data_IF_733745130771
#
_entry.id   IF_733745130771
#
_cell.length_a   1.000
_cell.length_b   1.000
_cell.length_c   1.000
_cell.angle_alpha   90.00
_cell.angle_beta   90.00
_cell.angle_gamma   90.00
#
_symmetry.space_group_name_H-M   'P 1'
#
loop_
_entity.id
_entity.type
_entity.pdbx_description
1 polymer ?
#
# COMPACT_ATOMS: atom_id res chain seq x y z
N UNK A 1 7.75 52.98 7.70
CA UNK A 1 7.51 51.79 6.80
C UNK A 1 6.22 51.86 6.66
N UNK A 2 5.38 52.60 5.92
CA UNK A 2 4.23 52.91 5.90
C UNK A 2 3.02 52.20 4.97
N UNK A 3 2.13 51.53 5.24
CA UNK A 3 0.99 50.59 5.51
C UNK A 3 0.71 51.22 4.00
N UNK A 4 1.13 50.64 2.66
CA UNK A 4 0.18 50.80 1.44
C UNK A 4 -0.78 49.49 1.47
N UNK A 5 -1.79 50.38 2.47
CA UNK A 5 -3.18 49.75 1.79
C UNK A 5 -3.77 50.15 0.44
N UNK A 6 -3.43 49.25 -0.84
CA UNK A 6 -3.98 49.08 -1.77
C UNK A 6 -5.98 48.86 -1.45
N UNK A 7 -6.14 49.92 -1.68
CA UNK A 7 -8.04 49.75 -1.64
C UNK A 7 -8.68 48.84 -2.32
N UNK A 8 -8.49 47.94 -2.31
CA UNK A 8 -9.11 46.35 -3.44
C UNK A 8 -10.42 46.46 -3.50
N UNK A 9 -11.05 47.84 -3.22
CA UNK A 9 -12.91 47.82 -3.23
C UNK A 9 -13.37 47.62 -5.07
N UNK A 10 -13.39 46.51 -5.02
CA UNK A 10 -13.97 45.81 -6.54
C UNK A 10 -13.72 44.62 -7.05
N UNK A 11 -13.03 43.33 -6.47
CA UNK A 11 -12.29 42.25 -6.58
C UNK A 11 -14.20 41.74 -6.39
N UNK A 12 -14.57 41.01 -7.51
CA UNK A 12 -15.49 40.09 -7.11
C UNK A 12 -14.74 38.73 -6.13
N UNK A 13 -15.27 38.55 -4.87
CA UNK A 13 -15.37 37.27 -4.31
C UNK A 13 -16.18 36.04 -4.22
N UNK A 14 -15.89 34.90 -3.96
CA UNK A 14 -16.50 34.14 -3.45
C UNK A 14 -16.45 33.19 -2.08
N UNK A 15 -17.58 32.47 -1.42
CA UNK A 15 -17.02 31.91 -0.53
C UNK A 15 -16.64 30.53 -0.21
N UNK A 16 -16.15 30.59 0.78
CA UNK A 16 -14.77 29.48 1.32
C UNK A 16 -16.02 28.31 1.08
N UNK A 17 -16.20 27.14 0.18
CA UNK A 17 -16.84 25.62 0.67
C UNK A 17 -17.25 24.87 1.66
N UNK A 18 -16.12 25.28 2.38
CA UNK A 18 -16.22 24.68 3.85
C UNK A 18 -16.03 25.18 5.13
N UNK A 19 -15.86 26.65 4.66
CA UNK A 19 -16.69 27.15 6.34
C UNK A 19 -17.69 28.11 5.91
N UNK A 20 -17.72 28.67 4.90
CA UNK A 20 -18.44 29.51 4.19
C UNK A 20 -18.29 31.00 4.22
N UNK A 21 -17.53 31.33 5.80
CA UNK A 21 -17.16 32.29 5.99
C UNK A 21 -16.09 33.33 5.41
N UNK A 22 -15.00 32.41 4.96
CA UNK A 22 -13.66 32.85 4.15
C UNK A 22 -13.89 33.82 3.01
N UNK A 23 -13.97 34.58 2.76
CA UNK A 23 -13.87 35.22 1.46
C UNK A 23 -12.09 34.83 0.61
N UNK A 24 -12.44 34.17 -0.70
CA UNK A 24 -11.73 33.96 -1.84
C UNK A 24 -11.83 34.94 -3.02
N UNK A 25 -10.65 35.21 -3.52
CA UNK A 25 -10.91 36.05 -4.69
C UNK A 25 -11.88 35.11 -5.80
N UNK A 26 -12.25 35.67 -6.57
CA UNK A 26 -13.13 35.11 -7.86
C UNK A 26 -12.03 34.48 -8.93
N UNK A 27 -11.41 34.62 -9.07
CA UNK A 27 -10.34 34.11 -10.03
C UNK A 27 -9.34 33.07 -9.62
N UNK A 28 -9.48 32.50 -7.94
CA UNK A 28 -9.01 32.06 -7.49
C UNK A 28 -8.97 30.18 -7.58
N UNK A 29 -7.89 29.54 -7.94
CA UNK A 29 -7.88 28.40 -8.18
C UNK A 29 -8.57 27.40 -7.17
N UNK A 30 -8.06 28.33 -5.95
CA UNK A 30 -8.94 26.85 -4.67
C UNK A 30 -10.06 27.40 -4.30
N UNK A 31 -10.56 26.15 -3.87
CA UNK A 31 -12.29 26.23 -3.05
C UNK A 31 -12.55 26.53 -1.60
N UNK A 32 -11.35 26.36 -1.30
CA UNK A 32 -11.06 26.78 0.07
C UNK A 32 -10.23 27.66 0.40
N UNK A 33 -10.36 28.53 1.67
CA UNK A 33 -10.19 29.84 2.52
C UNK A 33 -8.57 28.93 2.29
N UNK A 34 -7.77 30.49 3.01
CA UNK A 34 -6.41 29.71 3.60
C UNK A 34 -6.35 29.07 4.77
N UNK A 35 -6.75 29.66 5.43
CA UNK A 35 -7.12 28.29 7.29
C UNK A 35 -7.74 27.23 6.81
N UNK A 36 -8.96 26.90 6.22
CA UNK A 36 -9.15 25.61 6.00
C UNK A 36 -8.66 25.02 5.22
N UNK A 37 -7.55 25.11 4.37
CA UNK A 37 -6.44 24.86 3.84
C UNK A 37 -5.86 24.06 4.92
N UNK A 38 -5.13 25.30 5.67
CA UNK A 38 -4.18 24.68 7.01
C UNK A 38 -4.59 23.67 7.79
N UNK A 39 -6.11 24.19 8.34
CA UNK A 39 -6.95 22.56 9.16
C UNK A 39 -6.76 21.64 8.26
N UNK A 40 -6.64 21.07 6.99
CA UNK A 40 -6.54 19.95 5.98
C UNK A 40 -5.32 19.41 5.76
N UNK A 41 -4.69 20.25 5.54
CA UNK A 41 -3.14 20.36 5.75
C UNK A 41 -2.09 19.58 6.87
N UNK A 42 -3.19 19.82 8.28
CA UNK A 42 -2.63 19.47 9.72
C UNK A 42 -3.32 18.44 10.00
N UNK A 43 -4.70 17.75 9.98
CA UNK A 43 -5.00 16.61 10.10
C UNK A 43 -4.33 15.79 9.44
N UNK A 44 -3.54 16.50 7.94
CA UNK A 44 -3.32 15.21 6.96
C UNK A 44 -1.91 14.91 7.72
N UNK A 45 -1.54 15.71 8.07
CA UNK A 45 0.31 15.60 8.46
C UNK A 45 -0.09 14.23 9.96
N UNK A 46 -1.17 14.38 10.64
CA UNK A 46 -1.60 14.07 11.91
C UNK A 46 -1.73 12.67 11.32
N UNK A 47 -2.28 12.05 10.39
CA UNK A 47 -2.89 11.02 10.00
C UNK A 47 -1.48 10.19 9.52
N UNK A 48 -0.71 11.08 9.00
CA UNK A 48 0.35 10.36 8.41
C UNK A 48 1.35 9.81 9.83
N UNK A 49 1.75 11.27 10.61
CA UNK A 49 2.13 10.75 11.95
C UNK A 49 1.90 9.75 12.59
N UNK A 50 0.37 9.57 12.80
CA UNK A 50 -0.17 8.07 13.37
C UNK A 50 0.14 7.18 12.70
N UNK A 51 0.11 6.93 11.86
CA UNK A 51 0.58 5.71 10.94
C UNK A 51 2.26 5.49 10.78
N UNK A 52 3.05 6.24 11.09
CA UNK A 52 4.28 6.20 11.70
C UNK A 52 4.62 5.67 12.98
N UNK A 53 3.20 6.39 13.92
CA UNK A 53 4.01 5.62 15.24
C UNK A 53 3.20 4.13 15.09
N UNK A 54 2.29 4.05 14.56
CA UNK A 54 1.47 2.28 14.60
C UNK A 54 2.82 1.29 14.59
N UNK A 55 4.12 1.13 13.61
CA UNK A 55 4.53 0.19 13.66
C UNK A 55 5.41 0.25 15.64
N UNK A 56 5.41 0.70 16.13
CA UNK A 56 6.35 1.11 17.09
C UNK A 56 5.50 0.88 18.56
N UNK A 57 3.77 0.23 18.33
CA UNK A 57 3.15 -0.47 19.37
C UNK A 57 2.29 -1.70 19.19
N UNK A 58 2.94 -2.39 17.64
CA UNK A 58 2.85 -4.25 18.08
C UNK A 58 3.90 -4.63 18.92
N UNK A 59 3.34 -5.28 19.94
CA UNK A 59 3.94 -5.63 20.94
C UNK A 59 5.15 -6.78 20.19
N UNK A 60 6.65 -6.15 20.51
CA UNK A 60 7.48 -7.59 19.95
C UNK A 60 7.00 -8.68 21.06
N UNK A 61 6.54 -9.79 19.96
CA UNK A 61 6.49 -11.24 20.74
C UNK A 61 8.07 -11.02 21.18
N UNK A 62 8.67 -11.26 21.58
CA UNK A 62 9.82 -12.24 22.24
C UNK A 62 9.40 -13.48 22.27
N UNK A 63 9.35 -14.13 21.15
CA UNK A 63 9.43 -15.66 21.25
C UNK A 63 10.99 -16.31 21.82
N UNK A 64 11.41 -15.70 22.85
CA UNK A 64 12.22 -16.41 23.71
C UNK A 64 12.07 -17.96 23.74
N UNK A 65 12.62 -18.54 22.59
CA UNK A 65 12.71 -20.15 22.26
C UNK A 65 13.83 -20.32 23.43
N UNK A 66 13.85 -20.80 24.98
CA UNK A 66 14.13 -21.23 25.36
C UNK A 66 14.53 -22.97 25.29
N UNK A 67 15.32 -22.86 24.42
CA UNK A 67 16.46 -24.17 23.86
C UNK A 67 17.20 -24.46 25.07
N UNK A 68 16.94 -25.49 25.83
CA UNK A 68 17.90 -25.73 26.97
C UNK A 68 18.05 -27.25 25.95
N UNK A 69 19.30 -27.74 25.46
CA UNK A 69 19.83 -28.83 25.71
C UNK A 69 21.17 -28.77 25.48
N UNK A 70 21.62 -29.72 26.35
CA UNK A 70 23.53 -29.70 26.93
C UNK A 70 24.20 -30.60 26.21
N UNK A 71 25.33 -30.20 26.30
CA UNK A 71 26.68 -31.17 26.13
C UNK A 71 26.92 -31.85 24.58
N UNK A 72 28.02 -31.85 23.80
CA UNK A 72 29.38 -31.93 24.60
C UNK A 72 30.85 -32.31 23.21
N UNK A 73 31.50 -31.41 22.50
CA UNK A 73 32.54 -32.24 22.93
C UNK A 73 33.37 -31.64 21.96
N UNK A 74 34.50 -30.38 22.07
CA UNK A 74 35.81 -30.09 21.91
C UNK A 74 36.03 -29.86 20.74
N UNK A 75 37.08 -28.99 20.11
CA UNK A 75 38.52 -28.54 20.68
C UNK A 75 39.16 -27.15 19.80
N UNK A 76 39.46 -26.25 20.79
CA UNK A 76 40.77 -25.60 20.64
C UNK A 76 40.63 -24.43 18.93
N UNK A 77 41.17 -23.29 19.24
CA UNK A 77 41.94 -22.62 19.35
C UNK A 77 42.11 -20.98 20.24
N UNK A 78 43.40 -20.14 20.23
CA UNK A 78 43.97 -19.71 21.17
C UNK A 78 43.83 -18.57 20.75
N UNK A 79 43.81 -17.46 21.29
CA UNK A 79 44.64 -16.26 21.45
C UNK A 79 43.99 -14.75 21.23
N UNK A 80 44.19 -14.27 22.19
CA UNK A 80 44.20 -12.72 22.46
C UNK A 80 43.64 -11.84 22.22
N UNK A 81 42.73 -11.11 22.91
CA UNK A 81 43.46 -9.81 23.61
C UNK A 81 43.12 -8.72 23.25
N UNK A 82 42.38 -7.69 23.45
CA UNK A 82 42.24 -6.29 24.20
C UNK A 82 41.35 -5.57 25.08
N UNK A 83 40.96 -5.13 26.12
CA UNK A 83 40.54 -4.74 26.67
C UNK A 83 39.73 -3.02 26.31
N UNK A 84 38.70 -2.24 26.71
CA UNK A 84 38.26 -1.76 27.31
C UNK A 84 36.81 -1.12 28.08
N UNK A 85 36.47 -1.13 28.68
CA UNK A 85 35.61 -0.66 30.02
C UNK A 85 35.36 1.07 29.50
N UNK A 86 33.83 1.69 29.97
CA UNK A 86 33.14 1.28 31.39
C UNK A 86 32.18 2.36 31.04
N UNK A 87 30.99 2.56 31.56
CA UNK A 87 30.37 3.51 32.27
C UNK A 87 29.26 3.56 31.53
N UNK A 88 27.84 4.48 31.97
CA UNK A 88 27.10 3.74 32.89
C UNK A 88 25.87 4.42 32.82
N UNK A 89 24.91 4.07 34.02
CA UNK A 89 23.70 4.53 34.56
C UNK A 89 21.77 5.25 34.05
N UNK A 90 21.33 4.68 34.79
CA UNK A 90 19.90 5.39 34.89
C UNK A 90 18.73 5.13 34.05
N UNK A 91 18.31 3.64 34.63
CA UNK A 91 16.64 3.16 34.12
C UNK A 91 16.04 4.04 35.08
N UNK A 92 15.28 4.80 34.71
CA UNK A 92 14.01 5.86 35.09
C UNK A 92 12.53 4.43 35.36
N UNK A 93 12.70 3.83 36.00
CA UNK A 93 11.27 3.10 36.22
C UNK A 93 10.39 4.17 37.13
N UNK A 94 9.29 4.30 35.98
CA UNK A 94 8.26 5.05 36.17
C UNK A 94 6.61 4.26 36.76
N UNK A 95 6.88 4.00 37.54
CA UNK A 95 5.57 3.43 38.52
C UNK A 95 4.23 4.11 37.86
N UNK A 96 3.18 3.05 37.77
CA UNK A 96 1.59 3.60 37.52
C UNK A 96 0.80 3.28 38.60
N UNK A 97 -0.03 3.81 38.83
CA UNK A 97 -0.96 4.08 40.19
C UNK A 97 -2.24 2.60 39.54
N UNK A 98 -2.49 2.02 40.84
CA UNK A 98 -3.42 1.21 40.39
C UNK A 98 -4.75 1.53 40.21
N UNK A 99 -5.34 1.48 38.82
CA UNK A 99 -6.92 1.81 38.86
C UNK A 99 -7.96 1.30 39.60
N UNK A 100 -8.71 2.06 40.59
CA UNK A 100 -9.92 0.99 41.16
C UNK A 100 -11.16 0.71 40.50
N UNK A 101 -11.59 -1.00 40.16
CA UNK A 101 -12.71 -0.89 39.92
C UNK A 101 -13.85 -0.66 40.47
N UNK A 102 -14.39 0.40 40.03
CA UNK A 102 -16.10 0.11 40.55
C UNK A 102 -16.96 -0.95 39.55
N UNK A 103 -17.20 -1.46 40.77
CA UNK A 103 -18.69 -2.56 40.84
C UNK A 103 -19.54 -1.89 40.59
N UNK A 104 -20.28 -1.67 39.31
CA UNK A 104 -21.32 -1.68 39.34
C UNK A 104 -22.43 -2.99 39.01
N UNK A 105 -23.39 -2.89 40.19
CA UNK A 105 -24.47 -3.68 40.95
C UNK A 105 -25.25 -3.93 39.50
N UNK A 106 -25.64 -5.45 39.25
CA UNK A 106 -27.26 -5.95 38.75
C UNK A 106 -27.22 -5.87 40.42
N UNK A 107 -29.08 -5.66 39.93
CA UNK A 107 -30.72 -6.38 39.83
C UNK A 107 -31.19 -5.63 38.70
N UNK A 108 -32.23 -6.49 37.82
CA UNK A 108 -33.79 -7.04 38.80
C UNK A 108 -34.53 -7.85 37.45
N UNK A 109 -34.77 -9.08 37.68
CA UNK A 109 -35.85 -9.51 37.13
C UNK A 109 -36.84 -8.57 37.12
N UNK A 110 -37.43 -8.61 35.37
CA UNK A 110 -39.36 -7.70 35.75
C UNK A 110 -39.79 -8.49 34.29
N UNK A 111 -39.93 -9.27 34.61
CA UNK A 111 -41.41 -10.20 33.95
C UNK A 111 -42.10 -8.74 33.61
N UNK A 112 -43.01 -8.68 32.64
CA UNK A 112 -43.68 -8.25 31.78
C UNK A 112 -44.10 -7.94 30.09
N UNK A 113 -45.16 -8.80 29.13
CA UNK A 113 -46.03 -8.21 28.74
C UNK A 113 -45.40 -8.23 27.20
N UNK A 114 -45.45 -9.11 26.45
CA UNK A 114 -46.02 -9.31 25.24
C UNK A 114 -47.75 -8.25 25.14
N UNK A 115 -46.79 -7.10 24.26
CA UNK A 115 -47.63 -6.28 23.50
C UNK A 115 -47.50 -6.21 21.59
N UNK A 116 -48.39 -6.54 21.13
CA UNK A 116 -48.98 -6.12 19.80
C UNK A 116 -48.44 -5.19 19.21
N UNK A 117 -47.27 -5.05 18.28
CA UNK A 117 -46.84 -4.03 17.92
C UNK A 117 -47.55 -3.42 16.60
N UNK A 118 -47.99 -3.19 15.60
CA UNK A 118 -48.60 -3.21 14.88
C UNK A 118 -47.33 -2.43 13.66
N UNK A 119 -46.84 -2.20 12.67
CA UNK A 119 -45.61 -1.94 12.27
C UNK A 119 -45.48 -0.78 11.64
N UNK A 120 -45.25 -0.10 12.77
CA UNK A 120 -44.82 1.07 12.07
C UNK A 120 -43.93 1.25 11.71
N UNK A 121 -44.28 2.57 10.76
CA UNK A 121 -43.36 3.55 9.68
C UNK A 121 -42.25 3.99 10.46
N UNK A 122 -40.70 3.03 9.87
CA UNK A 122 -39.52 3.30 10.36
C UNK A 122 -39.15 4.78 9.99
N UNK A 123 -39.12 5.12 11.13
CA UNK A 123 -38.89 7.18 10.31
C UNK A 123 -37.29 7.25 10.11
N UNK A 124 -36.30 6.59 9.03
CA UNK A 124 -36.18 6.85 8.45
C UNK A 124 -34.74 7.85 9.12
N UNK A 125 -34.04 7.03 10.18
CA UNK A 125 -32.94 8.07 11.08
C UNK A 125 -31.51 8.97 10.46
N UNK A 126 -31.50 9.83 10.54
CA UNK A 126 -30.14 10.25 9.43
C UNK A 126 -29.30 9.34 9.92
N UNK A 127 -27.77 9.01 9.68
CA UNK A 127 -26.71 8.50 9.75
C UNK A 127 -26.04 9.04 11.15
N UNK A 128 -26.38 10.60 11.07
CA UNK A 128 -25.77 11.04 12.16
C UNK A 128 -26.34 11.18 13.30
N UNK A 129 -27.17 11.18 13.20
CA UNK A 129 -28.99 10.76 14.08
C UNK A 129 -28.73 9.44 14.98
N UNK A 130 -28.05 8.84 14.92
CA UNK A 130 -27.49 7.13 15.20
C UNK A 130 -26.00 7.06 16.30
N UNK A 131 -26.39 6.81 17.41
CA UNK A 131 -25.43 6.64 18.50
C UNK A 131 -25.09 5.82 19.04
N UNK A 132 -23.68 5.06 19.72
CA UNK A 132 -23.51 3.94 19.87
C UNK A 132 -23.53 2.73 18.75
N UNK A 133 -24.03 1.85 19.52
CA UNK A 133 -23.91 0.51 18.49
C UNK A 133 -24.87 0.42 17.14
N UNK A 134 -25.76 1.28 17.21
CA UNK A 134 -26.93 1.41 15.84
C UNK A 134 -26.05 2.06 14.88
N UNK A 135 -25.01 3.54 15.10
CA UNK A 135 -24.45 3.90 14.50
C UNK A 135 -23.52 2.52 14.01
N UNK A 136 -22.55 1.92 14.15
CA UNK A 136 -21.35 1.00 14.20
C UNK A 136 -22.21 0.20 13.02
N UNK A 137 -23.52 -1.02 13.54
CA UNK A 137 -24.50 -1.56 12.54
C UNK A 137 -24.80 -0.55 11.44
N UNK A 138 -25.44 0.08 11.28
CA UNK A 138 -25.67 1.02 9.85
C UNK A 138 -24.27 1.02 9.50
N UNK A 139 -23.25 1.61 9.67
CA UNK A 139 -21.63 1.92 9.09
C UNK A 139 -21.07 0.46 8.61
N UNK A 140 -21.06 -0.45 9.05
CA UNK A 140 -21.02 -1.99 8.58
C UNK A 140 -21.58 -2.60 7.36
N UNK A 141 -22.89 -2.21 7.48
CA UNK A 141 -23.69 -2.44 6.44
C UNK A 141 -23.37 -1.98 5.17
N UNK A 142 -23.15 -0.18 5.10
CA UNK A 142 -23.26 0.57 4.39
C UNK A 142 -21.77 -0.04 3.56
N UNK A 143 -20.67 -0.70 4.70
CA UNK A 143 -19.41 -0.73 4.25
C UNK A 143 -19.61 -2.06 3.48
N UNK A 144 -20.33 -2.72 4.19
CA UNK A 144 -20.88 -4.14 2.74
C UNK A 144 -21.63 -4.04 1.63
N UNK A 145 -21.99 -2.83 2.08
CA UNK A 145 -23.19 -3.01 0.32
C UNK A 145 -21.93 -1.80 -0.57
N UNK A 146 -21.02 -1.15 0.20
CA UNK A 146 -20.27 -0.31 -1.38
C UNK A 146 -19.25 -1.36 -1.47
N UNK A 147 -19.00 -2.35 -0.47
CA UNK A 147 -17.83 -3.50 -1.08
C UNK A 147 -18.48 -4.48 -2.77
N UNK A 148 -19.97 -4.58 -2.10
CA UNK A 148 -20.43 -5.34 -3.27
C UNK A 148 -20.80 -4.48 -4.47
N UNK A 149 -21.33 -3.36 -4.48
CA UNK A 149 -21.27 -2.48 -5.77
C UNK A 149 -20.06 -2.58 -6.53
N UNK A 150 -18.75 -1.78 -5.09
CA UNK A 150 -17.62 -1.92 -6.11
C UNK A 150 -16.89 -2.98 -6.85
N UNK A 151 -17.47 -4.69 -6.11
CA UNK A 151 -17.23 -5.44 -6.58
C UNK A 151 -17.80 -6.17 -7.31
N UNK A 152 -19.04 -5.39 -7.83
CA UNK A 152 -19.86 -5.94 -8.72
C UNK A 152 -19.52 -5.31 -10.19
N UNK A 153 -19.12 -3.68 -9.76
CA UNK A 153 -18.78 -2.88 -10.89
C UNK A 153 -17.85 -3.04 -12.05
N UNK A 154 -16.70 -4.22 -11.29
CA UNK A 154 -15.07 -4.23 -11.33
C UNK A 154 -15.60 -5.81 -12.07
N UNK A 155 -16.49 -6.48 -12.05
CA UNK A 155 -16.66 -7.95 -12.78
C UNK A 155 -17.83 -7.66 -13.92
N UNK A 156 -18.09 -6.47 -14.49
CA UNK A 156 -19.08 -6.01 -15.96
C UNK A 156 -18.31 -5.53 -16.86
N UNK A 157 -16.62 -5.78 -16.66
CA UNK A 157 -16.00 -5.58 -18.09
C UNK A 157 -14.95 -6.52 -18.02
N UNK A 158 -15.05 -7.77 -18.09
CA UNK A 158 -14.34 -9.04 -18.18
C UNK A 158 -14.81 -9.92 -19.47
N UNK A 159 -15.19 -8.44 -20.98
CA UNK A 159 -14.85 -9.24 -21.73
C UNK A 159 -13.57 -9.81 -21.93
N UNK A 160 -13.49 -10.72 -22.27
CA UNK A 160 -12.34 -11.18 -22.94
C UNK A 160 -11.88 -10.91 -23.84
N UNK A 161 -10.69 -10.37 -23.34
CA UNK A 161 -9.06 -9.25 -23.83
C UNK A 161 -8.74 -10.28 -24.00
N UNK A 162 -8.77 -11.65 -24.82
CA UNK A 162 -7.49 -11.95 -25.70
C UNK A 162 -7.61 -11.79 -27.11
N UNK A 163 -5.91 -11.40 -27.47
CA UNK A 163 -5.38 -10.86 -28.54
C UNK A 163 -4.41 -9.88 -28.39
N UNK A 164 -3.27 -9.21 -28.01
CA UNK A 164 -2.50 -8.26 -28.12
C UNK A 164 -2.49 -7.77 -26.56
N UNK A 165 -1.66 -8.03 -25.77
CA UNK A 165 -1.56 -6.99 -24.93
C UNK A 165 -1.02 -5.97 -25.23
N UNK A 166 -2.02 -5.22 -25.55
CA UNK A 166 -1.92 -3.25 -25.63
C UNK A 166 -1.16 -2.65 -24.92
N UNK A 167 0.14 -2.20 -24.96
CA UNK A 167 1.32 -1.45 -23.71
C UNK A 167 0.33 -0.53 -23.17
N UNK A 168 -0.04 -1.03 -21.78
CA UNK A 168 -0.44 0.50 -21.07
C UNK A 168 0.68 1.32 -20.31
N UNK A 169 0.67 2.58 -21.06
CA UNK A 169 1.30 3.81 -20.37
C UNK A 169 0.79 3.95 -19.01
N UNK A 170 1.83 4.02 -17.44
CA UNK A 170 1.69 4.64 -16.62
C UNK A 170 2.34 6.08 -16.40
N UNK A 171 0.96 6.93 -16.10
CA UNK A 171 1.77 8.25 -15.46
C UNK A 171 2.96 8.21 -14.34
N UNK A 172 2.94 6.97 -13.54
CA UNK A 172 4.06 6.91 -12.56
C UNK A 172 4.27 5.72 -12.55
N UNK A 173 5.62 5.07 -11.86
CA UNK A 173 5.90 4.17 -11.77
C UNK A 173 4.92 3.19 -10.65
N UNK A 174 4.87 4.23 -9.70
CA UNK A 174 3.96 3.32 -8.12
C UNK A 174 2.75 3.01 -9.17
N UNK A 175 1.69 4.19 -10.18
CA UNK A 175 0.96 3.18 -10.51
C UNK A 175 0.90 1.77 -11.77
N UNK A 176 2.14 2.00 -12.13
CA UNK A 176 2.47 0.47 -13.22
C UNK A 176 2.64 -0.40 -12.33
N UNK A 177 3.50 -0.14 -10.90
CA UNK A 177 3.57 -1.12 -10.01
C UNK A 177 2.32 -1.82 -9.52
N UNK A 178 1.01 -0.87 -8.87
CA UNK A 178 0.03 -0.97 -8.42
C UNK A 178 -1.23 -1.94 -9.29
N UNK A 179 -1.12 -1.47 -10.92
CA UNK A 179 -1.40 -2.14 -11.71
C UNK A 179 -1.33 -3.51 -11.96
N UNK A 180 -0.06 -3.80 -11.40
CA UNK A 180 1.08 -5.24 -12.25
C UNK A 180 0.56 -5.98 -10.92
N UNK A 181 0.38 -5.85 -9.51
CA UNK A 181 0.40 -6.26 -8.52
C UNK A 181 -1.03 -6.37 -8.72
N UNK A 182 -1.93 -5.80 -9.30
CA UNK A 182 -3.68 -5.66 -8.74
C UNK A 182 -4.23 -7.19 -10.04
N UNK A 183 -2.75 -6.78 -11.00
CA UNK A 183 -3.87 -8.17 -11.98
C UNK A 183 -2.64 -9.19 -11.84
N UNK A 184 -1.97 -9.00 -11.14
CA UNK A 184 -1.28 -10.53 -10.28
C UNK A 184 -2.20 -11.38 -9.01
N UNK A 185 -2.32 -10.24 -8.54
CA UNK A 185 -3.54 -11.06 -7.21
C UNK A 185 -4.75 -11.53 -8.05
N UNK A 186 -5.93 -10.89 -8.95
CA UNK A 186 -6.47 -11.31 -9.74
C UNK A 186 -6.50 -12.55 -10.09
N UNK A 187 -5.36 -13.03 -11.32
CA UNK A 187 -4.78 -13.94 -11.16
C UNK A 187 -4.65 -15.01 -10.60
N UNK A 188 -4.03 -15.05 -9.27
CA UNK A 188 -3.64 -15.56 -8.23
C UNK A 188 -5.28 -15.79 -7.49
N UNK A 189 -6.01 -15.60 -7.19
CA UNK A 189 -7.34 -15.44 -6.86
C UNK A 189 -8.45 -16.36 -8.11
N UNK A 190 -8.57 -16.20 -9.22
CA UNK A 190 -8.52 -16.81 -9.88
C UNK A 190 -8.36 -18.11 -10.59
N UNK A 191 -7.20 -18.30 -10.11
CA UNK A 191 -5.73 -19.41 -10.11
C UNK A 191 -6.62 -20.73 -9.09
N UNK A 192 -6.88 -20.29 -7.74
CA UNK A 192 -7.79 -20.55 -6.58
C UNK A 192 -9.22 -21.22 -7.29
N UNK A 193 -10.12 -20.62 -8.20
CA UNK A 193 -11.13 -21.18 -8.24
C UNK A 193 -11.41 -21.81 -9.63
N UNK A 194 -11.40 -23.55 -9.06
CA UNK A 194 -11.41 -24.25 -10.32
C UNK A 194 -12.16 -24.41 -11.54
N UNK A 195 -12.69 -22.88 -11.98
CA UNK A 195 -13.71 -23.66 -13.18
C UNK A 195 -13.10 -22.42 -14.52
N UNK A 196 -12.17 -20.87 -13.60
CA UNK A 196 -11.54 -20.42 -14.60
C UNK A 196 -10.29 -21.23 -15.34
N UNK A 197 -10.83 -20.79 -17.11
CA UNK A 197 -9.68 -21.36 -18.07
C UNK A 197 -8.43 -20.56 -18.31
N UNK A 198 -8.51 -19.11 -17.52
CA UNK A 198 -7.46 -17.96 -17.78
C UNK A 198 -6.55 -17.88 -16.73
N UNK A 199 -5.87 -18.69 -16.60
CA UNK A 199 -5.06 -18.33 -15.78
C UNK A 199 -3.53 -17.65 -15.64
N UNK A 200 -3.31 -17.47 -16.85
CA UNK A 200 -2.36 -16.09 -17.33
C UNK A 200 -2.19 -15.07 -17.30
N UNK A 201 -0.96 -15.21 -16.66
CA UNK A 201 -0.91 -13.36 -15.88
C UNK A 201 -0.13 -12.82 -17.31
N UNK A 202 -0.68 -12.20 -18.58
CA UNK A 202 -0.19 -11.64 -19.25
C UNK A 202 -0.14 -10.06 -19.09
N UNK A 203 1.10 -9.00 -18.60
CA UNK A 203 1.19 -7.74 -18.38
C UNK A 203 1.95 -7.18 -19.21
N UNK A 204 1.67 -5.96 -19.81
CA UNK A 204 2.55 -5.47 -20.62
C UNK A 204 2.19 -3.50 -20.31
N UNK A 205 3.08 -3.11 -19.76
CA UNK A 205 3.05 -1.48 -19.26
C UNK A 205 4.31 -0.92 -18.98
N UNK A 206 4.30 0.33 -19.32
CA UNK A 206 5.83 1.65 -19.30
C UNK A 206 5.36 2.98 -18.58
N UNK A 207 6.10 3.49 -18.47
CA UNK A 207 5.82 4.57 -17.86
C UNK A 207 7.59 5.68 -18.38
N UNK A 208 7.67 6.78 -18.26
CA UNK A 208 8.86 8.10 -19.01
C UNK A 208 9.19 8.01 -17.37
N UNK A 209 10.34 8.45 -17.57
CA UNK A 209 10.98 9.52 -16.60
C UNK A 209 12.08 10.37 -17.26
N UNK A 210 12.45 11.48 -16.37
CA UNK A 210 13.44 12.14 -16.56
C UNK A 210 14.50 11.39 -16.03
N UNK A 211 15.91 11.80 -17.47
CA UNK A 211 16.94 10.96 -17.57
C UNK A 211 17.75 11.55 -16.37
N UNK A 212 18.65 10.96 -15.78
CA UNK A 212 19.62 11.72 -14.85
C UNK A 212 20.68 10.98 -15.26
N UNK A 213 21.77 11.85 -15.39
CA UNK A 213 23.56 11.34 -16.52
C UNK A 213 23.84 10.58 -15.28
N UNK A 214 24.19 10.86 -13.86
CA UNK A 214 24.84 9.71 -12.89
C UNK A 214 23.86 9.04 -12.54
N UNK A 215 23.12 8.47 -13.52
CA UNK A 215 22.25 6.65 -13.33
C UNK A 215 22.54 6.09 -14.63
N UNK A 216 23.03 5.14 -15.22
CA UNK A 216 23.17 4.61 -16.26
C UNK A 216 22.07 3.79 -16.17
N UNK A 217 21.32 3.10 -17.79
CA UNK A 217 20.48 2.50 -17.99
C UNK A 217 20.30 1.50 -17.23
N UNK A 218 21.87 0.48 -16.69
CA UNK A 218 21.79 -0.78 -16.08
C UNK A 218 21.43 -0.71 -14.56
N UNK A 219 21.87 0.51 -13.93
CA UNK A 219 21.38 1.07 -12.83
C UNK A 219 20.32 0.91 -12.42
N UNK A 220 19.66 1.78 -13.60
CA UNK A 220 18.00 2.15 -13.55
C UNK A 220 17.06 1.12 -13.68
N UNK A 221 17.31 -0.06 -14.26
CA UNK A 221 16.77 -1.23 -14.51
C UNK A 221 17.33 -2.03 -13.36
N UNK A 222 18.32 -2.00 -12.60
CA UNK A 222 18.49 -2.53 -11.12
C UNK A 222 17.58 -2.41 -10.25
N UNK A 223 17.44 -1.08 -9.52
CA UNK A 223 16.17 -0.21 -9.12
C UNK A 223 14.71 -0.73 -9.93
N UNK A 224 14.48 -0.51 -10.83
CA UNK A 224 13.26 -1.21 -11.24
C UNK A 224 13.05 -2.37 -10.85
N UNK A 225 13.87 -3.14 -10.92
CA UNK A 225 14.03 -4.91 -10.43
C UNK A 225 13.70 -4.95 -8.99
N UNK A 226 14.33 -4.14 -8.34
CA UNK A 226 14.26 -4.09 -6.96
C UNK A 226 12.63 -3.85 -6.18
N UNK A 227 12.23 -2.87 -6.98
CA UNK A 227 10.56 -2.73 -7.08
C UNK A 227 9.83 -3.26 -7.65
N UNK A 228 9.89 -4.29 -8.43
CA UNK A 228 9.31 -5.11 -8.61
C UNK A 228 9.08 -6.33 -7.61
N UNK A 229 10.60 -6.77 -7.13
CA UNK A 229 10.42 -7.71 -6.05
C UNK A 229 9.83 -7.02 -4.70
N UNK A 230 10.10 -5.90 -4.45
CA UNK A 230 9.46 -5.40 -3.19
C UNK A 230 7.80 -4.70 -3.03
N UNK A 231 7.77 -4.05 -4.30
CA UNK A 231 5.97 -3.54 -3.87
C UNK A 231 5.04 -4.41 -5.22
N UNK A 232 5.53 -4.70 -6.44
CA UNK A 232 4.86 -5.76 -6.95
C UNK A 232 4.56 -7.35 -6.29
N UNK A 233 6.09 -7.68 -5.56
CA UNK A 233 5.91 -8.92 -4.97
C UNK A 233 6.06 -9.89 -6.22
N UNK A 234 6.75 -9.68 -6.65
CA UNK A 234 6.96 -10.62 -7.82
C UNK A 234 8.25 -11.35 -7.72
N UNK A 235 7.93 -12.97 -7.66
CA UNK A 235 9.63 -13.52 -7.39
C UNK A 235 10.39 -14.08 -9.00
N UNK A 236 11.37 -13.73 -9.30
CA UNK A 236 12.32 -14.22 -10.09
C UNK A 236 13.58 -14.04 -9.74
N UNK A 237 14.18 -14.91 -10.24
CA UNK A 237 15.72 -15.57 -10.64
C UNK A 237 16.67 -14.48 -10.63
N UNK A 238 17.79 -14.19 -10.07
CA UNK A 238 18.58 -12.82 -10.18
C UNK A 238 19.14 -12.83 -11.07
N UNK A 239 19.74 -14.32 -12.11
CA UNK A 239 21.14 -14.80 -12.90
C UNK A 239 20.09 -14.54 -14.12
N UNK A 240 20.23 -13.42 -14.74
CA UNK A 240 20.00 -13.36 -16.58
C UNK A 240 21.45 -12.88 -16.84
N UNK A 241 21.92 -13.26 -18.15
CA UNK A 241 22.69 -11.82 -19.47
C UNK A 241 21.86 -10.72 -19.26
N UNK A 242 22.44 -9.70 -19.08
CA UNK A 242 22.37 -7.95 -19.62
C UNK A 242 22.44 -8.00 -20.74
N UNK A 243 21.50 -7.56 -21.44
CA UNK A 243 21.71 -6.82 -22.82
C UNK A 243 21.61 -5.24 -22.27
N UNK A 244 23.16 -4.63 -22.77
CA UNK A 244 23.49 -3.19 -22.63
C UNK A 244 24.02 -2.80 -23.59
N UNK A 245 23.51 -1.67 -24.21
CA UNK A 245 23.96 -0.87 -25.18
C UNK A 245 23.96 0.47 -24.74
N UNK A 246 24.27 1.71 -25.87
CA UNK A 246 24.33 2.88 -25.05
C UNK A 246 22.79 3.87 -24.23
N UNK A 247 21.93 2.96 -25.48
CA UNK A 247 21.06 3.54 -25.35
C UNK A 247 20.07 2.79 -24.64
N UNK A 248 20.21 1.88 -24.15
CA UNK A 248 18.97 0.87 -24.20
C UNK A 248 19.86 -0.66 -23.21
N UNK A 249 19.27 -0.90 -22.24
CA UNK A 249 19.76 -1.78 -21.35
C UNK A 249 18.02 -2.90 -21.57
N UNK A 250 18.43 -3.92 -21.13
CA UNK A 250 17.42 -4.93 -21.24
C UNK A 250 17.89 -6.29 -20.32
N UNK A 251 16.96 -6.65 -19.51
CA UNK A 251 16.77 -8.34 -18.70
C UNK A 251 15.76 -9.16 -18.70
N UNK A 252 15.90 -10.10 -18.85
CA UNK A 252 15.22 -11.33 -19.30
C UNK A 252 15.13 -12.01 -17.80
N UNK A 253 14.15 -12.45 -17.06
CA UNK A 253 14.07 -13.11 -16.08
C UNK A 253 13.05 -14.31 -16.14
N UNK A 254 13.69 -15.81 -15.86
CA UNK A 254 12.62 -16.45 -15.43
C UNK A 254 12.11 -16.40 -14.45
N UNK A 255 10.65 -16.40 -14.44
CA UNK A 255 9.94 -16.16 -13.17
C UNK A 255 9.90 -17.80 -12.60
N UNK A 256 9.94 -17.71 -10.75
CA UNK A 256 9.80 -18.58 -10.30
C UNK A 256 8.22 -18.37 -9.70
N UNK A 257 6.92 -18.65 -10.26
CA UNK A 257 5.79 -18.78 -10.62
C UNK A 257 5.47 -18.52 -8.69
N UNK A 258 4.91 -17.37 -8.30
CA UNK A 258 4.17 -16.95 -7.35
C UNK A 258 3.97 -17.41 -6.48
N UNK A 259 5.11 -18.21 -5.43
CA UNK A 259 5.18 -19.16 -4.26
C UNK A 259 3.82 -19.07 -3.50
N UNK A 260 2.98 -19.74 -4.19
CA UNK A 260 1.83 -20.18 -2.69
C UNK A 260 2.60 -20.43 -1.92
N UNK A 261 2.66 -20.11 -0.48
CA UNK A 261 3.23 -20.46 0.57
C UNK A 261 2.84 -21.75 0.72
N UNK A 262 2.68 -23.12 0.49
CA UNK A 262 2.64 -24.12 0.67
C UNK A 262 3.75 -24.48 1.55
N UNK A 263 3.34 -24.35 2.60
CA UNK A 263 4.22 -24.96 4.06
C UNK A 263 4.49 -26.27 3.78
N UNK A 264 5.64 -26.65 4.09
CA UNK A 264 6.01 -28.47 4.59
C UNK A 264 7.04 -28.51 2.74
N UNK A 265 7.90 -28.24 2.57
CA UNK A 265 9.15 -29.14 2.36
C UNK A 265 10.25 -28.95 1.14
N UNK A 266 11.43 -28.30 1.38
CA UNK A 266 11.96 -27.58 1.05
C UNK A 266 12.66 -28.96 -0.22
N UNK A 267 12.25 -29.91 -0.47
CA UNK A 267 12.61 -30.87 -0.83
C UNK A 267 12.04 -30.86 -2.64
N UNK A 268 10.90 -30.35 -2.94
CA UNK A 268 9.82 -30.23 -3.65
C UNK A 268 9.75 -29.35 -4.29
N UNK A 269 10.68 -27.91 -4.11
CA UNK A 269 10.94 -26.82 -4.75
C UNK A 269 11.16 -26.90 -5.78
N UNK A 270 12.71 -27.40 -6.13
CA UNK A 270 13.47 -27.94 -7.61
C UNK A 270 12.61 -28.14 -8.55
N UNK A 271 11.19 -29.34 -8.45
CA UNK A 271 10.35 -29.99 -9.13
C UNK A 271 9.70 -28.87 -9.67
N UNK A 272 9.18 -28.18 -8.77
CA UNK A 272 7.93 -27.58 -9.40
C UNK A 272 8.21 -26.01 -10.10
N UNK A 273 9.86 -25.59 -9.84
CA UNK A 273 10.50 -24.63 -10.59
C UNK A 273 10.78 -25.14 -12.05
N UNK A 274 11.03 -25.88 -12.43
CA UNK A 274 11.09 -26.85 -13.65
C UNK A 274 9.72 -26.88 -14.50
N UNK A 275 8.50 -26.33 -13.89
CA UNK A 275 7.37 -26.36 -14.73
C UNK A 275 7.19 -24.57 -15.60
N UNK A 276 7.39 -23.86 -15.04
CA UNK A 276 7.22 -22.64 -14.69
C UNK A 276 8.16 -21.69 -16.07
N UNK A 277 6.60 -21.59 -16.96
CA UNK A 277 7.71 -21.36 -18.16
C UNK A 277 7.20 -19.34 -18.31
N UNK A 278 6.65 -19.25 -17.17
CA UNK A 278 6.89 -17.59 -17.17
C UNK A 278 7.94 -16.27 -17.01
N UNK A 279 8.00 -15.58 -17.25
CA UNK A 279 8.77 -14.81 -17.85
C UNK A 279 8.64 -13.73 -17.81
N UNK A 280 9.69 -12.56 -17.06
CA UNK A 280 9.60 -11.35 -16.65
C UNK A 280 10.69 -10.38 -17.60
N UNK A 281 10.21 -9.53 -18.31
CA UNK A 281 11.23 -8.60 -19.19
C UNK A 281 11.17 -7.16 -18.54
N UNK A 282 12.17 -7.02 -18.56
CA UNK A 282 12.42 -5.19 -18.58
C UNK A 282 13.75 -4.81 -19.09
N UNK A 283 12.91 -3.59 -20.10
CA UNK A 283 13.76 -2.75 -21.03
C UNK A 283 13.94 -1.12 -20.33
N UNK A 284 15.01 -0.86 -20.07
CA UNK A 284 15.10 0.91 -19.71
C UNK A 284 15.42 1.41 -21.27
N UNK A 285 14.92 2.26 -21.99
CA UNK A 285 15.57 2.49 -22.96
C UNK A 285 15.35 3.81 -22.94
N UNK A 286 16.86 4.82 -23.65
CA UNK A 286 16.44 6.57 -24.02
C UNK A 286 15.12 6.84 -24.78
N UNK A 287 14.70 8.02 -24.23
CA UNK A 287 13.49 8.22 -24.64
C UNK A 287 13.39 9.71 -25.08
N UNK A 288 12.91 10.12 -26.65
CA UNK A 288 13.34 11.35 -26.77
C UNK A 288 11.76 12.06 -26.97
N UNK A 289 10.56 11.59 -26.66
CA UNK A 289 9.61 12.05 -27.02
C UNK A 289 8.81 13.16 -25.77
N UNK A 290 9.32 13.53 -25.19
CA UNK A 290 9.11 14.32 -24.02
C UNK A 290 8.97 15.58 -24.93
N UNK A 291 7.49 16.04 -24.49
CA UNK A 291 7.51 17.86 -25.27
C UNK A 291 8.02 18.98 -24.89
N UNK A 292 8.97 18.61 -23.87
CA UNK A 292 9.75 19.90 -23.49
C UNK A 292 11.32 19.77 -23.82
N UNK A 293 11.77 19.06 -25.06
CA UNK A 293 12.60 18.05 -25.41
C UNK A 293 13.80 17.90 -24.52
N UNK A 294 13.26 17.49 -23.27
CA UNK A 294 13.94 16.93 -22.24
C UNK A 294 14.42 15.75 -22.45
N UNK A 295 15.39 15.04 -22.33
CA UNK A 295 16.18 13.55 -22.78
C UNK A 295 14.96 12.59 -21.60
N UNK A 296 14.18 11.99 -21.82
CA UNK A 296 13.39 10.89 -21.22
C UNK A 296 14.42 9.34 -20.92
N UNK A 297 13.58 8.78 -20.41
CA UNK A 297 14.16 7.38 -20.21
C UNK A 297 12.66 6.56 -19.88
N UNK A 298 12.24 5.65 -20.94
CA UNK A 298 11.10 4.62 -20.98
C UNK A 298 11.37 3.98 -19.78
N UNK A 299 10.89 3.10 -19.18
CA UNK A 299 11.08 1.98 -18.62
C UNK A 299 10.02 1.44 -18.70
N UNK A 300 9.79 -0.01 -19.89
CA UNK A 300 8.77 -0.89 -20.01
C UNK A 300 9.01 -2.83 -19.57
N UNK A 301 8.04 -2.71 -18.59
CA UNK A 301 7.99 -3.82 -18.34
C UNK A 301 6.84 -5.06 -18.51
N UNK A 302 6.95 -6.11 -19.11
CA UNK A 302 6.46 -7.52 -19.75
C UNK A 302 6.83 -8.83 -18.75
N UNK A 303 5.43 -9.33 -18.38
CA UNK A 303 4.91 -10.38 -17.23
C UNK A 303 4.60 -10.93 -18.28
N UNK A 304 4.67 -12.31 -18.52
CA UNK A 304 4.17 -13.51 -19.16
C UNK A 304 4.43 -14.61 -18.51
N UNK A 305 3.14 -15.00 -17.82
CA UNK A 305 3.30 -15.93 -16.95
C UNK A 305 1.68 -17.11 -16.67
#
# INVERSE_FOLDING_TARGET
>A
MSDMATSLSGLSTRPCKTCRIGLLPAFSTFVNCQECRARKNSKQRERTNLKLKRPSLLPTINLDSSNDNDASLTASHTGSAKENTSSRNDEHSLSFPPVSKKSFGNPINGDALNVDSSPDLLKMRLLHELEGQEKMTALKEMKTMLKAKVGASETRSLVVDNMIAHSTECQTASALYIKLKNKAIRVALAASSSSSPTRVLNFKGWHCIVAVDSISHEQRMDLVIQDLKKIAKIAFSSSNAATSTPNCASRSFACHCLGTKTSSSPASLQEVISKCKGRVFVVVESDSSHFKGVVGQRIEINVTH
#
